data_IF_374857603018
#
_entry.id   IF_374857603018
#
_cell.length_a   1.000
_cell.length_b   1.000
_cell.length_c   1.000
_cell.angle_alpha   90.00
_cell.angle_beta   90.00
_cell.angle_gamma   90.00
#
_symmetry.space_group_name_H-M   'P 1'
#
loop_
_entity.id
_entity.type
_entity.pdbx_description
1 polymer ?
#
# COMPACT_ATOMS: atom_id res chain seq x y z
N UNK A 1 1.90 -13.32 -18.35
CA UNK A 1 0.62 -13.64 -18.92
C UNK A 1 -0.75 -14.10 -17.93
N UNK A 2 -1.53 -13.65 -17.28
CA UNK A 2 -2.66 -14.49 -17.33
C UNK A 2 -4.12 -14.82 -18.28
N UNK A 3 -4.25 -15.78 -18.89
CA UNK A 3 -5.37 -16.08 -19.52
C UNK A 3 -6.60 -16.87 -18.87
N UNK A 4 -7.54 -16.71 -19.44
CA UNK A 4 -8.88 -17.57 -18.67
C UNK A 4 -9.89 -17.28 -17.83
N UNK A 5 -9.11 -15.96 -17.20
CA UNK A 5 -10.34 -15.45 -16.07
C UNK A 5 -11.51 -14.63 -15.98
N UNK A 6 -12.11 -14.37 -15.08
CA UNK A 6 -13.18 -13.71 -15.14
C UNK A 6 -12.89 -11.85 -14.58
N UNK A 7 -13.77 -11.14 -15.18
CA UNK A 7 -13.64 -10.04 -14.84
C UNK A 7 -14.66 -9.54 -13.77
N UNK A 8 -14.80 -8.91 -13.04
CA UNK A 8 -15.98 -8.88 -11.88
C UNK A 8 -15.86 -7.30 -11.36
N UNK A 9 -17.16 -6.81 -11.12
CA UNK A 9 -17.13 -5.70 -10.25
C UNK A 9 -16.28 -5.77 -8.94
N UNK A 10 -15.19 -5.49 -8.39
CA UNK A 10 -14.75 -5.40 -7.61
C UNK A 10 -15.44 -4.63 -6.25
N UNK A 11 -15.54 -5.51 -5.26
CA UNK A 11 -16.73 -5.44 -4.25
C UNK A 11 -16.10 -4.68 -2.91
N UNK A 12 -15.00 -4.77 -2.53
CA UNK A 12 -14.12 -4.56 -1.48
C UNK A 12 -14.16 -3.29 -0.56
N UNK A 13 -14.26 -2.59 0.37
CA UNK A 13 -14.49 -1.37 0.67
C UNK A 13 -12.50 -0.97 1.06
N UNK A 14 -12.03 -1.71 1.15
CA UNK A 14 -10.04 -1.46 1.60
C UNK A 14 -10.19 -1.53 0.14
N UNK A 15 -9.46 -0.80 -0.52
CA UNK A 15 -8.15 -1.67 -2.37
C UNK A 15 -6.97 -0.91 -2.03
N UNK A 16 -5.81 -1.12 -2.25
CA UNK A 16 -5.09 -0.78 -2.47
C UNK A 16 -5.15 0.07 -3.83
N UNK A 17 -6.21 -0.63 -4.99
CA UNK A 17 -6.58 -0.13 -6.37
C UNK A 17 -7.62 0.69 -6.46
N UNK A 18 -7.69 1.36 -7.44
CA UNK A 18 -9.15 2.61 -7.97
C UNK A 18 -9.29 1.91 -8.61
N UNK A 19 -9.11 0.53 -9.56
CA UNK A 19 -9.97 -0.34 -10.59
C UNK A 19 -11.36 -0.47 -10.09
N UNK A 20 -12.79 -0.17 -10.90
CA UNK A 20 -13.66 -0.23 -10.81
C UNK A 20 -13.80 -2.14 -10.63
N UNK A 21 -13.33 -3.23 -10.89
CA UNK A 21 -12.96 -4.35 -11.62
C UNK A 21 -11.76 -4.74 -11.17
N UNK A 22 -11.87 -6.36 -10.71
CA UNK A 22 -11.36 -7.49 -9.87
C UNK A 22 -11.09 -7.92 -11.03
N UNK A 23 -10.23 -8.69 -11.63
CA UNK A 23 -9.71 -10.36 -11.91
C UNK A 23 -10.02 -11.47 -11.02
N UNK A 24 -10.81 -12.29 -11.17
CA UNK A 24 -10.91 -13.29 -10.34
C UNK A 24 -10.67 -14.75 -11.48
N UNK A 25 -9.71 -15.86 -10.83
CA UNK A 25 -9.41 -17.06 -11.11
C UNK A 25 -10.76 -17.72 -11.33
N UNK A 26 -10.82 -18.86 -12.10
CA UNK A 26 -11.53 -20.06 -12.27
C UNK A 26 -10.93 -21.70 -12.70
N UNK A 27 -11.43 -22.20 -12.76
CA UNK A 27 -10.43 -23.50 -13.20
C UNK A 27 -9.74 -23.71 -14.57
N UNK A 28 -9.97 -22.68 -15.47
CA UNK A 28 -9.52 -23.11 -16.43
C UNK A 28 -8.45 -21.97 -16.81
N UNK A 29 -8.20 -21.05 -15.73
CA UNK A 29 -6.65 -20.36 -15.77
C UNK A 29 -5.75 -20.52 -15.72
N UNK A 30 -4.86 -19.68 -17.15
CA UNK A 30 -3.91 -19.63 -17.34
C UNK A 30 -2.68 -19.26 -17.18
N UNK A 31 -1.79 -19.52 -16.26
CA UNK A 31 -0.80 -18.27 -15.62
C UNK A 31 0.58 -18.75 -16.56
N UNK A 32 1.40 -17.85 -17.26
CA UNK A 32 2.34 -17.94 -17.98
C UNK A 32 3.41 -16.45 -17.48
N UNK A 33 4.81 -17.10 -16.60
CA UNK A 33 5.76 -16.53 -16.53
C UNK A 33 6.32 -15.75 -17.64
N UNK A 34 6.48 -14.46 -17.55
CA UNK A 34 7.33 -13.54 -18.65
C UNK A 34 8.59 -13.28 -18.14
N UNK A 35 9.76 -13.50 -19.20
CA UNK A 35 11.06 -13.55 -18.45
C UNK A 35 12.06 -13.61 -19.52
N UNK A 36 12.20 -12.15 -20.08
CA UNK A 36 12.60 -11.39 -18.64
C UNK A 36 11.56 -10.89 -19.03
N UNK A 37 11.71 -9.78 -17.44
CA UNK A 37 10.18 -8.60 -17.46
C UNK A 37 10.26 -7.74 -18.70
N UNK A 38 9.04 -7.43 -18.99
CA UNK A 38 8.99 -6.12 -19.74
C UNK A 38 9.79 -4.77 -19.70
N UNK A 39 10.19 -4.47 -20.96
CA UNK A 39 10.44 -2.86 -20.50
C UNK A 39 9.61 -2.44 -20.51
N UNK A 40 9.61 -1.11 -18.95
CA UNK A 40 9.03 -0.19 -19.31
C UNK A 40 7.38 -0.82 -18.28
N UNK A 41 7.77 -2.17 -17.48
CA UNK A 41 6.74 -2.43 -16.98
C UNK A 41 7.03 -2.61 -15.25
N UNK A 42 5.87 -1.57 -14.69
CA UNK A 42 6.10 -1.27 -13.51
C UNK A 42 6.02 -2.18 -12.25
N UNK A 43 7.30 -2.18 -11.48
CA UNK A 43 7.11 -3.34 -10.07
C UNK A 43 6.38 -3.43 -9.53
N UNK A 44 5.87 -1.98 -9.03
CA UNK A 44 5.05 -1.47 -7.95
C UNK A 44 4.00 -0.25 -8.96
N UNK A 45 2.89 -0.75 -9.07
CA UNK A 45 1.98 0.88 -9.12
C UNK A 45 1.88 1.52 -8.08
N UNK A 46 1.87 2.62 -8.17
CA UNK A 46 1.60 3.98 -7.39
C UNK A 46 0.54 4.59 -7.87
N UNK A 47 -0.42 4.88 -7.27
CA UNK A 47 -0.58 6.07 -6.68
C UNK A 47 -0.70 7.09 -6.30
N UNK A 48 0.21 7.94 -6.11
CA UNK A 48 0.62 8.59 -4.88
C UNK A 48 -0.29 10.01 -5.17
N UNK A 49 -0.72 10.49 -4.05
CA UNK A 49 -1.80 11.57 -3.27
C UNK A 49 -0.59 12.46 -2.95
N UNK A 50 -0.73 13.72 -4.16
CA UNK A 50 -0.33 15.00 -3.32
C UNK A 50 -0.34 14.88 -1.51
N UNK A 51 1.04 15.41 -1.53
CA UNK A 51 1.21 15.35 0.16
C UNK A 51 0.39 16.57 0.65
N UNK A 52 -0.23 17.76 0.22
CA UNK A 52 -1.22 18.84 0.91
C UNK A 52 -2.47 17.78 1.03
N UNK A 53 -2.84 16.52 0.44
CA UNK A 53 -4.19 15.96 0.48
C UNK A 53 -3.71 14.65 1.83
N UNK A 54 -3.03 14.41 1.95
CA UNK A 54 -2.53 13.01 3.10
C UNK A 54 -3.54 13.56 4.68
N UNK A 55 -3.10 14.94 4.88
CA UNK A 55 -3.83 14.89 6.33
C UNK A 55 -5.61 14.71 6.04
N UNK A 56 -6.01 15.06 5.15
CA UNK A 56 -7.21 14.61 4.70
C UNK A 56 -7.84 13.53 4.47
N UNK A 57 -6.73 12.51 4.39
CA UNK A 57 -7.38 10.96 4.12
C UNK A 57 -7.20 10.86 5.27
N UNK A 58 -6.47 10.80 6.55
CA UNK A 58 -6.77 10.09 8.02
C UNK A 58 -7.74 9.66 8.54
N UNK A 59 -7.89 8.34 8.65
CA UNK A 59 -8.89 7.99 9.02
C UNK A 59 -10.13 7.45 7.80
N UNK A 60 -9.56 8.05 6.71
CA UNK A 60 -10.59 7.66 5.46
C UNK A 60 -10.72 6.08 5.58
N UNK A 61 -12.16 5.67 5.26
CA UNK A 61 -11.87 3.84 5.11
C UNK A 61 -12.60 3.61 3.88
N UNK A 62 -12.13 4.63 2.52
CA UNK A 62 -12.46 4.41 1.15
C UNK A 62 -11.44 4.01 0.55
N UNK A 63 -10.31 4.53 0.39
CA UNK A 63 -8.78 3.76 -0.51
C UNK A 63 -7.85 3.95 0.21
N UNK A 64 -6.76 2.64 0.37
CA UNK A 64 -5.32 3.06 0.95
C UNK A 64 -4.65 3.75 0.16
N UNK A 65 -4.13 5.18 0.47
CA UNK A 65 -2.87 5.82 0.59
C UNK A 65 -1.86 5.26 -0.08
N UNK A 66 -1.11 5.95 -1.45
CA UNK A 66 -0.19 6.11 -1.37
C UNK A 66 0.83 7.26 -1.39
N UNK A 67 1.89 7.57 -0.59
CA UNK A 67 2.56 8.65 -0.35
C UNK A 67 4.05 8.51 -0.58
N UNK A 68 4.52 9.81 -1.25
CA UNK A 68 5.85 10.03 -1.77
C UNK A 68 6.45 11.15 -0.80
N UNK A 69 7.47 10.89 0.06
CA UNK A 69 7.75 12.32 0.97
C UNK A 69 9.12 11.52 1.39
N UNK A 70 9.72 12.68 2.07
CA UNK A 70 11.49 13.02 2.47
C UNK A 70 10.77 12.49 4.16
N UNK A 71 11.66 11.36 4.46
CA UNK A 71 11.43 10.77 5.90
C UNK A 71 12.55 12.05 7.03
N UNK A 72 11.65 12.53 7.86
CA UNK A 72 12.79 13.55 8.89
C UNK A 72 13.05 12.99 9.93
N UNK A 73 12.69 12.54 10.64
CA UNK A 73 12.47 11.24 11.54
C UNK A 73 12.32 9.74 12.16
N UNK A 74 13.00 9.54 13.07
CA UNK A 74 11.94 7.83 12.67
C UNK A 74 12.37 7.46 14.72
N UNK A 75 10.83 7.09 15.21
CA UNK A 75 10.89 6.99 16.70
C UNK A 75 11.65 5.29 17.04
N UNK A 76 12.32 5.05 17.88
CA UNK A 76 12.80 3.71 18.43
C UNK A 76 11.29 2.89 18.58
N UNK A 77 11.38 1.96 18.10
CA UNK A 77 10.27 1.13 18.36
C UNK A 77 9.52 0.99 19.88
N UNK A 78 8.39 1.06 19.94
CA UNK A 78 7.48 0.70 20.80
C UNK A 78 7.03 -0.64 21.09
N UNK A 79 6.77 -1.39 21.94
CA UNK A 79 6.81 -2.56 22.07
C UNK A 79 5.38 -3.21 22.07
N UNK A 80 4.52 -4.23 21.96
CA UNK A 80 3.86 -4.37 22.55
C UNK A 80 3.05 -4.25 23.28
N UNK A 81 1.65 -3.82 23.39
CA UNK A 81 1.05 -3.97 24.67
C UNK A 81 -0.51 -4.24 24.69
N UNK A 82 -1.11 -4.58 26.00
CA UNK A 82 -2.13 -4.87 25.62
C UNK A 82 -3.18 -4.41 24.56
N UNK A 83 -3.29 -3.26 24.01
CA UNK A 83 -4.43 -2.50 23.14
C UNK A 83 -3.50 -2.60 21.86
N UNK A 84 -2.36 -2.73 21.94
CA UNK A 84 -1.86 -3.38 20.54
C UNK A 84 -0.99 -4.53 20.11
N UNK A 85 -1.32 -5.86 19.90
CA UNK A 85 -0.97 -6.61 19.54
C UNK A 85 1.22 -6.69 18.96
N UNK A 86 0.78 -5.87 18.06
CA UNK A 86 2.46 -5.47 17.42
C UNK A 86 3.07 -4.57 17.91
N UNK A 87 4.40 -4.21 17.69
CA UNK A 87 5.25 -3.43 18.01
C UNK A 87 4.85 -2.32 16.53
N UNK A 88 5.07 -0.90 17.14
CA UNK A 88 4.83 0.19 16.59
C UNK A 88 6.03 0.88 16.43
N UNK A 89 5.82 1.68 15.55
CA UNK A 89 6.74 2.87 15.31
C UNK A 89 6.26 4.19 14.82
N UNK A 90 7.15 5.51 14.76
CA UNK A 90 6.48 6.63 14.06
C UNK A 90 7.25 7.35 12.88
N UNK A 91 7.05 7.37 12.27
CA UNK A 91 8.03 7.84 10.94
C UNK A 91 7.05 9.69 10.55
N UNK A 92 8.02 10.19 10.59
CA UNK A 92 8.26 11.57 10.30
C UNK A 92 8.19 12.09 8.77
N UNK A 93 7.34 12.54 8.03
CA UNK A 93 7.54 12.93 6.95
C UNK A 93 7.06 14.25 6.44
N UNK A 94 7.72 15.01 5.33
CA UNK A 94 7.69 15.92 4.85
C UNK A 94 7.84 16.31 3.66
N UNK A 95 7.22 17.15 2.82
CA UNK A 95 7.45 17.88 1.31
C UNK A 95 7.93 18.52 0.95
N UNK A 96 9.38 19.16 1.63
CA UNK A 96 10.56 20.22 1.88
C UNK A 96 9.37 21.85 2.08
N UNK A 97 8.53 21.98 2.37
CA UNK A 97 7.39 22.95 3.10
C UNK A 97 7.38 23.01 4.21
N UNK A 98 8.37 22.67 5.30
CA UNK A 98 7.60 22.65 6.79
C UNK A 98 6.61 22.17 7.30
N UNK A 99 5.82 21.08 6.70
CA UNK A 99 4.62 20.50 6.97
C UNK A 99 5.20 19.01 7.66
N UNK A 100 5.12 18.73 8.44
CA UNK A 100 5.62 17.20 9.35
C UNK A 100 3.97 16.29 9.57
N UNK A 101 4.06 15.40 9.05
CA UNK A 101 2.66 14.84 8.83
C UNK A 101 3.48 13.23 9.61
N UNK A 102 2.63 13.18 11.28
CA UNK A 102 3.07 11.74 11.55
C UNK A 102 2.63 10.29 11.19
N UNK A 103 2.63 9.43 11.09
CA UNK A 103 2.42 8.46 10.23
C UNK A 103 2.76 7.09 11.45
N UNK A 104 1.58 6.40 12.17
CA UNK A 104 1.48 5.27 13.01
C UNK A 104 1.83 3.80 11.80
N UNK A 105 3.07 3.05 11.92
CA UNK A 105 3.09 1.71 11.54
C UNK A 105 3.00 0.93 12.11
N UNK A 106 2.17 -0.14 11.74
CA UNK A 106 2.27 -1.37 12.44
C UNK A 106 3.01 -2.05 11.64
N UNK A 107 4.32 -2.89 12.20
CA UNK A 107 5.24 -3.45 11.94
C UNK A 107 4.73 -4.91 11.69
N UNK A 108 4.38 -5.27 11.15
CA UNK A 108 4.49 -6.57 10.31
C UNK A 108 5.83 -7.30 9.87
N UNK A 109 6.21 -8.36 10.49
CA UNK A 109 7.64 -8.76 10.51
C UNK A 109 6.84 -10.21 9.34
N UNK A 110 7.27 -9.80 7.38
CA UNK A 110 7.33 -10.93 6.95
C UNK A 110 8.95 -11.39 6.97
N UNK A 111 8.80 -12.60 8.35
CA UNK A 111 10.24 -13.46 8.03
C UNK A 111 10.43 -13.84 7.22
N UNK A 112 11.66 -13.51 5.81
CA UNK A 112 12.09 -14.49 4.55
C UNK A 112 12.55 -15.66 5.56
N UNK A 113 11.94 -16.43 5.59
CA UNK A 113 12.60 -17.99 5.84
C UNK A 113 13.59 -18.19 4.52
#
# INVERSE_FOLDING_TARGET
MIQHYLILRAKEKYRATDHPFRLSFINTNIVCPVNPQLPGFPLIAHNALPFSEVENRIGSNVLMSDVIALVTGITDFLPPTVNAREPRRQIFITNRQYTIIFLTFTAVYIIHE
#
